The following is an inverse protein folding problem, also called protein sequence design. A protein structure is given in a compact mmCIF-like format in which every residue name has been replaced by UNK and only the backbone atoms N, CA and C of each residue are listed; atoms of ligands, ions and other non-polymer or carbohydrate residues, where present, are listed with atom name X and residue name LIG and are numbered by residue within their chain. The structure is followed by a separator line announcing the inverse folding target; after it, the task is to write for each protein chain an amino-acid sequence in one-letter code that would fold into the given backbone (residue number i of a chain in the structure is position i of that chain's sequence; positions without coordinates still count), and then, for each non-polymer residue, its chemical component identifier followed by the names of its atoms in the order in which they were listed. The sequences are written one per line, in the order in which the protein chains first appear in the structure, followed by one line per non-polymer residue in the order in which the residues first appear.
data_IF_493233403879
#
_entry.id   IF_493233403879
#
_cell.length_a   1.000
_cell.length_b   1.000
_cell.length_c   1.000
_cell.angle_alpha   90.00
_cell.angle_beta   90.00
_cell.angle_gamma   90.00
#
_symmetry.space_group_name_H-M   'P 1'
#
loop_
_entity.id
_entity.type
_entity.pdbx_description
1 polymer ?
#
# COMPACT_ATOMS: atom_id res chain seq x y z
N UNK A 1 -10.01 -31.27 -33.55
CA UNK A 1 -9.73 -29.92 -34.77
C UNK A 1 -10.66 -28.99 -34.03
N UNK A 2 -11.77 -28.93 -33.83
CA UNK A 2 -12.67 -28.04 -33.68
C UNK A 2 -12.16 -27.29 -32.24
N UNK A 3 -12.02 -28.05 -31.14
CA UNK A 3 -11.54 -28.34 -29.98
C UNK A 3 -9.98 -27.39 -29.95
N UNK A 4 -9.00 -27.47 -30.95
CA UNK A 4 -7.72 -27.24 -30.90
C UNK A 4 -7.94 -25.54 -31.50
N UNK A 5 -8.80 -25.15 -32.60
CA UNK A 5 -9.10 -23.77 -32.87
C UNK A 5 -9.58 -23.32 -31.68
N UNK A 6 -10.26 -23.85 -30.60
CA UNK A 6 -11.08 -22.90 -29.55
C UNK A 6 -10.06 -22.42 -28.96
N UNK A 7 -8.69 -23.47 -28.56
CA UNK A 7 -7.59 -23.40 -27.75
C UNK A 7 -7.14 -22.20 -28.31
N UNK A 8 -6.62 -22.12 -29.44
CA UNK A 8 -5.45 -21.54 -30.18
C UNK A 8 -6.33 -19.67 -30.23
N UNK A 9 -7.75 -19.93 -30.47
CA UNK A 9 -8.32 -18.25 -30.70
C UNK A 9 -8.53 -18.22 -28.68
N UNK A 10 -8.66 -18.79 -27.96
CA UNK A 10 -8.80 -18.46 -27.04
C UNK A 10 -7.79 -17.76 -26.10
N UNK A 11 -6.80 -18.58 -26.67
CA UNK A 11 -5.03 -18.02 -26.08
C UNK A 11 -4.46 -16.96 -26.86
N UNK A 12 -4.97 -16.27 -27.87
CA UNK A 12 -4.15 -15.22 -28.87
C UNK A 12 -5.51 -14.16 -28.32
N UNK A 13 -6.41 -14.50 -27.69
CA UNK A 13 -7.64 -13.35 -27.79
C UNK A 13 -6.65 -12.70 -26.19
N UNK A 14 -6.45 -14.06 -25.04
CA UNK A 14 -6.17 -13.36 -24.25
C UNK A 14 -5.13 -13.00 -23.93
N UNK A 15 -3.87 -12.84 -24.84
CA UNK A 15 -2.24 -12.86 -25.14
C UNK A 15 -2.44 -11.36 -25.71
N UNK A 16 -3.21 -11.06 -26.50
CA UNK A 16 -3.78 -9.62 -27.19
C UNK A 16 -4.44 -8.88 -25.84
N UNK A 17 -5.34 -9.39 -25.09
CA UNK A 17 -5.84 -8.52 -23.78
C UNK A 17 -4.78 -7.88 -22.96
N UNK A 18 -3.94 -9.15 -22.72
CA UNK A 18 -3.34 -8.94 -21.53
C UNK A 18 -2.01 -8.40 -21.65
N UNK A 19 -1.50 -8.82 -22.61
CA UNK A 19 0.07 -8.40 -22.72
C UNK A 19 0.03 -7.33 -24.02
N UNK A 20 -1.29 -7.05 -24.58
CA UNK A 20 -0.68 -5.47 -25.13
C UNK A 20 -1.54 -4.53 -24.92
N UNK A 21 -2.91 -4.73 -25.06
CA UNK A 21 -3.98 -3.70 -24.84
C UNK A 21 -3.73 -3.41 -23.40
N UNK A 22 -3.32 -4.13 -22.08
CA UNK A 22 -3.70 -3.83 -20.87
C UNK A 22 -2.19 -3.61 -20.42
N UNK A 23 -1.23 -4.36 -20.78
CA UNK A 23 0.15 -3.78 -20.62
C UNK A 23 0.34 -2.51 -20.09
N UNK A 24 0.29 -2.60 -18.75
CA UNK A 24 1.06 -1.40 -17.88
C UNK A 24 -0.05 -0.39 -18.26
N UNK A 25 -1.28 -0.43 -18.13
CA UNK A 25 -2.44 0.17 -18.20
C UNK A 25 -2.10 1.43 -17.29
N UNK A 26 -1.84 1.43 -16.37
CA UNK A 26 -1.88 2.65 -15.42
C UNK A 26 -0.28 2.89 -15.75
N UNK A 27 0.43 3.21 -16.80
CA UNK A 27 1.76 3.50 -17.10
C UNK A 27 1.71 4.06 -18.19
N UNK A 28 0.39 4.34 -19.31
CA UNK A 28 0.21 4.69 -20.45
C UNK A 28 0.79 5.97 -20.22
N UNK A 29 1.36 7.20 -19.69
CA UNK A 29 2.03 8.54 -20.06
C UNK A 29 2.88 8.47 -19.09
N UNK A 30 3.53 7.42 -19.08
CA UNK A 30 4.60 7.33 -18.32
C UNK A 30 5.99 7.16 -19.12
N UNK A 31 6.83 8.75 -18.91
CA UNK A 31 8.17 7.96 -19.53
C UNK A 31 8.58 6.61 -19.14
N UNK A 32 8.96 5.30 -20.28
CA UNK A 32 9.85 4.70 -19.40
C UNK A 32 11.01 4.60 -19.56
N UNK A 33 11.96 5.79 -20.23
CA UNK A 33 13.31 6.30 -20.29
C UNK A 33 13.86 6.90 -18.60
N UNK A 34 13.12 7.27 -18.19
CA UNK A 34 12.98 7.79 -16.81
C UNK A 34 13.13 6.59 -15.65
N UNK A 35 12.90 5.43 -15.59
CA UNK A 35 12.50 4.68 -14.56
C UNK A 35 14.26 4.29 -14.07
N UNK A 36 14.20 3.83 -13.01
CA UNK A 36 15.21 3.50 -11.44
C UNK A 36 15.40 2.20 -11.56
N UNK A 37 16.70 1.57 -11.01
CA UNK A 37 16.75 0.29 -10.56
C UNK A 37 16.16 0.43 -9.15
N UNK A 38 15.30 -0.72 -9.01
CA UNK A 38 14.69 -0.27 -7.39
C UNK A 38 15.62 -1.68 -6.45
N UNK A 39 16.69 -1.45 -6.83
CA UNK A 39 17.49 -2.16 -5.84
C UNK A 39 17.99 -0.75 -5.13
N UNK A 40 17.71 0.49 -5.82
CA UNK A 40 18.05 1.87 -4.56
C UNK A 40 16.82 1.71 -3.64
N UNK A 41 16.15 0.97 -3.38
CA UNK A 41 15.52 0.85 -2.52
C UNK A 41 15.65 -0.13 -1.62
N UNK A 42 16.08 -1.49 -2.40
CA UNK A 42 16.12 -2.59 -0.90
C UNK A 42 16.93 -3.25 -2.30
N UNK A 43 17.63 -3.92 -1.64
CA UNK A 43 18.93 -5.45 -2.68
C UNK A 43 17.95 -6.28 -3.04
N UNK A 44 16.84 -6.44 -2.31
CA UNK A 44 16.01 -7.62 -2.44
C UNK A 44 15.08 -7.74 -3.87
N UNK A 45 15.32 -6.09 -4.54
CA UNK A 45 14.22 -5.90 -5.51
C UNK A 45 15.23 -5.18 -6.47
N UNK A 46 16.12 -6.14 -6.64
CA UNK A 46 17.50 -6.08 -7.46
C UNK A 46 17.20 -6.93 -8.74
N UNK A 47 16.78 -5.97 -9.99
CA UNK A 47 16.83 -6.36 -11.51
C UNK A 47 15.01 -6.10 -11.83
N UNK A 48 14.51 -5.53 -10.92
CA UNK A 48 13.49 -4.64 -11.28
C UNK A 48 13.73 -3.43 -11.72
N UNK A 49 13.04 -2.13 -12.33
CA UNK A 49 12.93 -0.90 -12.91
C UNK A 49 11.57 -0.79 -12.30
N UNK A 50 11.45 0.78 -11.46
CA UNK A 50 11.13 1.25 -10.66
C UNK A 50 10.58 2.72 -11.73
N UNK A 51 9.23 2.76 -11.42
CA UNK A 51 8.90 3.77 -12.23
C UNK A 51 6.79 3.61 -11.61
N UNK A 52 6.19 4.50 -10.96
CA UNK A 52 5.02 5.32 -10.86
C UNK A 52 4.29 5.57 -11.37
N UNK A 53 2.71 5.61 -11.65
CA UNK A 53 2.07 6.65 -11.73
C UNK A 53 1.93 7.99 -10.62
N UNK A 54 2.62 7.91 -9.51
CA UNK A 54 2.45 9.25 -8.53
C UNK A 54 3.97 9.79 -8.32
N UNK A 55 4.53 9.31 -9.67
CA UNK A 55 5.88 9.96 -9.51
C UNK A 55 6.48 9.69 -10.98
N UNK A 56 5.55 10.26 -11.96
CA UNK A 56 5.86 10.07 -13.18
C UNK A 56 7.18 10.80 -14.28
N UNK A 57 7.61 11.80 -13.69
CA UNK A 57 8.33 12.86 -14.41
C UNK A 57 9.38 12.69 -13.17
N UNK A 58 9.46 12.29 -11.99
CA UNK A 58 10.66 12.05 -11.02
C UNK A 58 10.58 11.05 -10.11
N UNK A 59 11.14 9.47 -10.61
CA UNK A 59 10.75 8.06 -9.71
C UNK A 59 12.38 8.51 -8.76
N UNK A 60 13.38 9.48 -8.90
CA UNK A 60 13.85 9.18 -7.83
C UNK A 60 14.03 10.20 -6.68
N UNK A 61 12.78 10.92 -7.08
CA UNK A 61 12.46 11.69 -5.59
C UNK A 61 11.29 10.66 -4.72
N UNK A 62 10.58 9.61 -5.30
CA UNK A 62 10.33 8.83 -4.73
C UNK A 62 11.10 7.79 -4.15
N UNK A 63 11.93 7.16 -4.85
CA UNK A 63 12.74 6.40 -4.12
C UNK A 63 13.59 6.71 -2.90
N UNK A 64 13.36 8.29 -3.09
CA UNK A 64 14.11 8.84 -1.70
C UNK A 64 13.54 8.32 -0.59
N UNK A 65 12.09 9.50 -0.51
CA UNK A 65 10.92 9.30 0.29
C UNK A 65 10.93 7.55 0.59
N UNK A 66 10.73 6.48 0.11
CA UNK A 66 10.50 5.17 0.45
C UNK A 66 11.63 4.73 1.08
N UNK A 67 13.46 5.60 0.72
CA UNK A 67 14.17 4.93 1.80
C UNK A 67 13.99 5.45 3.03
N UNK A 68 13.73 7.02 3.00
CA UNK A 68 13.54 7.46 4.00
C UNK A 68 12.13 6.92 5.04
N UNK A 69 11.63 6.39 4.38
CA UNK A 69 10.10 5.56 5.14
C UNK A 69 10.81 4.17 5.57
N UNK A 70 11.76 3.49 4.82
CA UNK A 70 12.13 2.74 5.15
C UNK A 70 13.14 2.64 6.34
N UNK A 71 13.76 3.74 6.60
CA UNK A 71 14.52 3.73 7.67
C UNK A 71 13.84 4.29 9.20
N UNK A 72 12.67 4.84 9.10
CA UNK A 72 11.85 5.37 9.62
C UNK A 72 11.06 4.00 10.65
N UNK A 73 10.64 3.40 9.79
CA UNK A 73 10.08 2.06 9.98
C UNK A 73 10.99 0.97 10.57
N UNK A 74 12.21 0.77 10.19
CA UNK A 74 13.23 0.13 10.84
C UNK A 74 13.64 0.59 12.08
N UNK A 75 13.45 1.84 12.47
CA UNK A 75 13.99 1.82 13.59
C UNK A 75 12.90 1.74 14.85
N UNK A 76 11.66 1.48 14.43
CA UNK A 76 10.66 1.36 15.52
C UNK A 76 10.41 0.04 16.06
N UNK A 77 10.74 -0.65 16.98
CA UNK A 77 10.66 -1.89 17.18
C UNK A 77 9.14 -2.38 17.64
N UNK A 78 8.40 -1.23 18.19
CA UNK A 78 7.33 -1.89 18.64
C UNK A 78 6.05 -2.27 17.19
N UNK A 79 5.22 -3.24 18.31
CA UNK A 79 4.24 -3.92 17.21
C UNK A 79 3.38 -2.48 16.20
N UNK A 80 3.50 -2.62 15.17
CA UNK A 80 2.81 -1.74 14.00
C UNK A 80 2.27 -2.45 12.55
N UNK A 81 1.24 -2.00 12.07
CA UNK A 81 0.53 -1.88 10.83
C UNK A 81 0.96 -0.98 10.32
N UNK A 82 1.12 -1.63 8.83
CA UNK A 82 2.03 -0.54 7.13
C UNK A 82 1.01 -0.98 6.42
N UNK A 83 -0.16 0.48 5.72
CA UNK A 83 -0.81 0.62 5.14
C UNK A 83 -0.77 1.07 3.98
N UNK A 84 -0.37 -0.03 2.65
CA UNK A 84 0.38 0.52 1.94
C UNK A 84 -0.11 0.28 0.19
N UNK A 85 0.28 1.36 -0.56
CA UNK A 85 -0.14 0.32 -2.12
C UNK A 85 1.17 -0.55 -2.70
N UNK A 86 2.63 0.11 -1.30
CA UNK A 86 4.00 -0.66 -1.94
C UNK A 86 4.17 -1.75 -0.67
N UNK A 87 3.73 -2.83 -1.34
CA UNK A 87 3.74 -3.98 -0.70
C UNK A 87 4.72 -4.88 -0.36
N UNK A 88 5.97 -4.12 -1.24
CA UNK A 88 7.14 -4.67 -0.93
C UNK A 88 7.60 -4.20 0.34
N UNK A 89 7.45 -3.70 1.24
CA UNK A 89 7.84 -2.89 2.64
C UNK A 89 7.39 -4.39 3.58
N UNK A 90 6.28 -5.23 3.46
CA UNK A 90 6.65 -6.46 4.54
C UNK A 90 7.53 -7.12 3.66
N UNK A 91 8.20 -7.73 3.13
CA UNK A 91 9.18 -8.25 2.48
C UNK A 91 10.69 -8.12 2.70
N UNK A 92 10.47 -6.62 2.92
CA UNK A 92 11.95 -6.15 2.83
C UNK A 92 12.21 -5.65 4.20
N UNK A 93 10.91 -5.31 5.54
CA UNK A 93 11.46 -4.76 6.73
C UNK A 93 10.57 -6.31 7.21
N UNK A 94 12.09 -6.88 7.93
CA UNK A 94 11.55 -8.28 8.68
C UNK A 94 10.52 -8.70 9.94
N UNK A 95 9.45 -7.34 9.76
CA UNK A 95 9.03 -7.47 10.87
C UNK A 95 7.52 -8.35 10.58
N UNK A 96 6.73 -8.70 11.88
CA UNK A 96 5.40 -8.79 11.02
C UNK A 96 4.47 -7.69 11.23
N UNK A 97 4.30 -7.57 10.50
CA UNK A 97 3.03 -6.56 10.26
C UNK A 97 1.28 -7.61 10.39
N UNK A 98 1.26 -6.92 11.65
CA UNK A 98 -0.42 -7.70 12.09
C UNK A 98 -1.61 -6.68 11.25
N UNK A 99 -1.73 -6.66 9.99
CA UNK A 99 -2.21 -5.94 9.23
C UNK A 99 -3.58 -6.91 9.40
N UNK A 100 -4.56 -5.74 9.81
CA UNK A 100 -6.17 -6.73 9.50
C UNK A 100 -7.03 -6.79 8.40
N UNK A 101 -5.93 -6.07 7.21
CA UNK A 101 -6.55 -6.51 5.64
C UNK A 101 -5.36 -6.36 4.95
N UNK A 102 -5.44 -7.28 3.89
CA UNK A 102 -4.56 -7.18 2.88
C UNK A 102 -4.02 -6.21 1.94
N UNK A 103 -5.56 -5.30 1.55
CA UNK A 103 -5.40 -4.43 0.68
C UNK A 103 -6.79 -3.49 1.41
N UNK A 104 -5.96 -1.90 1.20
CA UNK A 104 -6.61 -0.65 2.07
C UNK A 104 -7.12 0.04 0.81
N UNK A 105 -7.72 -0.42 -0.19
CA UNK A 105 -8.22 0.39 -1.37
C UNK A 105 -9.81 0.28 -1.35
N UNK A 106 -10.67 1.29 -1.64
CA UNK A 106 -11.93 1.71 -1.81
C UNK A 106 -12.75 0.41 -1.69
N UNK A 107 -12.30 -0.80 -2.38
CA UNK A 107 -13.08 -1.92 -2.59
C UNK A 107 -12.78 -2.68 -1.40
N UNK A 108 -11.69 -2.23 -0.67
CA UNK A 108 -11.52 -3.77 0.69
C UNK A 108 -12.01 -2.97 1.83
N UNK A 109 -12.39 -1.44 1.96
CA UNK A 109 -12.66 -0.66 3.29
C UNK A 109 -14.32 -0.90 2.75
N UNK A 110 -15.27 -1.28 3.41
CA UNK A 110 -16.27 -0.58 3.68
C UNK A 110 -16.45 1.12 3.79
N UNK A 111 -17.12 1.49 2.53
CA UNK A 111 -17.67 3.02 3.14
C UNK A 111 -18.38 3.18 4.19
N UNK A 112 -18.59 4.34 4.80
CA UNK A 112 -18.98 5.19 6.11
C UNK A 112 -20.90 4.39 5.72
N UNK A 113 -21.47 4.95 5.34
CA UNK A 113 -23.26 4.27 4.72
C UNK A 113 -22.93 2.70 4.47
N UNK A 114 -22.21 2.25 4.28
CA UNK A 114 -22.39 0.68 4.20
C UNK A 114 -22.96 0.36 5.54
N UNK A 115 -23.50 -0.97 5.48
CA UNK A 115 -24.66 -1.72 6.44
C UNK A 115 -23.37 -2.14 6.88
N UNK A 116 -22.08 -2.66 6.33
CA UNK A 116 -21.26 -3.21 7.38
C UNK A 116 -20.25 -2.13 7.96
N UNK A 117 -19.93 -1.22 7.51
CA UNK A 117 -18.64 -0.09 8.02
C UNK A 117 -18.62 -0.45 9.29
N UNK A 118 -19.70 -0.72 10.32
CA UNK A 118 -19.67 -0.85 12.19
C UNK A 118 -18.69 -1.95 12.51
N UNK A 119 -19.30 -2.75 11.65
CA UNK A 119 -18.86 -4.24 11.73
C UNK A 119 -17.35 -4.53 11.53
N UNK A 120 -17.08 -3.52 10.28
CA UNK A 120 -15.84 -3.65 10.39
C UNK A 120 -14.72 -3.10 10.87
N UNK A 121 -15.18 -1.55 11.49
CA UNK A 121 -14.18 -0.75 12.11
C UNK A 121 -13.87 -1.43 13.10
N UNK A 122 -15.31 -1.79 13.74
CA UNK A 122 -15.30 -2.92 15.09
C UNK A 122 -14.04 -4.04 15.48
N UNK A 123 -14.31 -5.03 13.91
CA UNK A 123 -12.96 -5.91 13.81
C UNK A 123 -11.64 -5.15 13.76
N UNK A 124 -11.66 -4.12 13.22
CA UNK A 124 -9.61 -3.28 13.05
C UNK A 124 -9.89 -3.16 14.38
N UNK A 125 -10.80 -2.19 15.59
CA UNK A 125 -9.90 -2.14 16.88
C UNK A 125 -10.01 -3.07 17.44
N UNK A 126 -10.83 -4.71 17.32
CA UNK A 126 -10.19 -5.86 17.84
C UNK A 126 -9.06 -6.37 17.60
N UNK A 127 -8.36 -6.07 16.32
CA UNK A 127 -7.24 -6.28 16.04
C UNK A 127 -5.99 -5.73 16.25
N UNK A 128 -6.15 -4.30 16.61
CA UNK A 128 -5.31 -3.41 16.73
C UNK A 128 -4.80 -3.76 18.35
N UNK A 129 -5.87 -4.46 19.14
CA UNK A 129 -5.87 -4.38 20.57
C UNK A 129 -5.48 -5.90 20.96
N UNK A 130 -5.73 -7.01 20.58
CA UNK A 130 -5.29 -8.39 20.33
C UNK A 130 -3.94 -8.51 19.86
N UNK A 131 -3.64 -7.53 18.84
CA UNK A 131 -2.13 -7.97 18.09
C UNK A 131 -1.31 -6.55 19.13
N UNK A 132 -1.38 -5.84 19.96
CA UNK A 132 -0.81 -4.78 21.09
C UNK A 132 -0.37 -3.48 20.13
N UNK A 133 -1.11 -3.27 19.29
CA UNK A 133 -0.15 -2.45 17.87
C UNK A 133 -0.52 -1.27 18.47
N UNK A 134 1.10 -0.70 18.50
CA UNK A 134 1.56 0.71 19.30
C UNK A 134 1.44 1.87 17.61
N UNK A 135 1.77 1.75 16.50
CA UNK A 135 1.55 2.33 15.94
C UNK A 135 0.95 2.26 14.41
N UNK A 136 0.60 3.12 13.81
CA UNK A 136 0.07 2.87 12.11
C UNK A 136 0.52 3.66 11.55
N UNK A 137 1.52 3.05 10.33
CA UNK A 137 2.14 4.15 9.37
C UNK A 137 1.33 3.87 7.97
N UNK A 138 0.75 4.84 7.58
CA UNK A 138 0.40 4.61 6.11
C UNK A 138 1.61 5.69 5.48
N UNK A 139 1.81 4.91 3.87
CA UNK A 139 2.56 5.41 2.76
C UNK A 139 2.07 4.70 1.66
N UNK A 140 1.80 6.40 1.23
CA UNK A 140 0.87 6.63 0.05
C UNK A 140 0.47 7.84 -0.33
N UNK A 141 0.21 8.01 -1.39
CA UNK A 141 -0.36 9.50 -1.80
C UNK A 141 -2.02 9.52 -2.27
N UNK A 142 -2.69 8.45 -1.93
CA UNK A 142 -4.12 8.28 -1.99
C UNK A 142 -4.93 8.59 -0.83
N UNK A 143 -5.65 9.79 -1.11
CA UNK A 143 -6.34 10.41 -0.86
C UNK A 143 -7.50 9.68 0.12
N UNK A 144 -7.86 8.38 -0.97
CA UNK A 144 -9.10 7.41 -0.45
C UNK A 144 -8.98 7.10 1.01
N UNK A 145 -7.50 5.95 0.89
CA UNK A 145 -7.10 5.40 1.79
C UNK A 145 -7.23 5.57 2.84
N UNK A 146 -6.64 7.03 2.68
CA UNK A 146 -6.19 7.51 4.73
C UNK A 146 -7.58 8.21 4.86
N UNK A 147 -9.01 8.52 4.20
CA UNK A 147 -9.94 8.63 4.84
C UNK A 147 -10.52 7.95 6.11
N UNK A 148 -10.70 7.08 6.10
CA UNK A 148 -10.69 5.67 7.05
C UNK A 148 -10.19 5.75 8.57
N UNK A 149 -8.89 6.09 8.19
CA UNK A 149 -7.60 6.76 9.33
C UNK A 149 -7.56 8.04 9.89
N UNK A 150 -8.26 8.63 9.33
CA UNK A 150 -8.72 10.28 9.53
C UNK A 150 -9.48 10.35 10.30
N UNK A 151 -10.98 9.32 9.95
CA UNK A 151 -12.04 9.42 10.65
C UNK A 151 -11.80 8.51 11.91
N UNK A 152 -10.66 7.67 11.81
CA UNK A 152 -10.15 6.83 13.47
C UNK A 152 -9.79 7.89 14.02
N UNK A 153 -8.85 8.23 13.58
CA UNK A 153 -8.02 9.27 14.86
C UNK A 153 -9.13 10.12 14.68
N UNK A 154 -9.80 11.03 13.92
CA UNK A 154 -10.65 12.20 14.45
C UNK A 154 -11.67 11.75 15.89
N UNK A 155 -12.08 10.43 15.79
CA UNK A 155 -13.31 9.73 16.44
C UNK A 155 -12.02 9.54 17.94
N UNK A 156 -11.16 8.99 17.56
CA UNK A 156 -10.39 8.91 18.91
C UNK A 156 -9.09 9.91 19.35
N UNK A 157 -9.82 10.47 19.95
CA UNK A 157 -8.99 11.68 20.69
C UNK A 157 -7.35 11.10 21.46
N UNK A 158 -7.32 9.91 21.30
CA UNK A 158 -6.20 9.51 22.12
C UNK A 158 -4.80 9.51 20.94
N UNK A 159 -5.41 9.42 19.86
CA UNK A 159 -4.38 8.95 18.17
C UNK A 159 -3.71 10.60 18.15
N UNK A 160 -2.43 10.58 17.97
CA UNK A 160 -1.46 11.82 17.41
C UNK A 160 -0.83 11.27 16.05
N UNK A 161 -1.45 12.65 15.50
CA UNK A 161 -1.20 12.17 14.06
C UNK A 161 0.46 12.97 13.43
N UNK A 162 1.23 12.36 13.16
CA UNK A 162 2.52 12.76 12.37
C UNK A 162 2.79 13.05 11.54
N UNK A 163 2.75 13.42 10.35
CA UNK A 163 3.58 13.85 8.84
C UNK A 163 5.00 14.01 9.21
N UNK A 164 5.41 12.59 8.45
CA UNK A 164 7.10 12.55 9.18
C UNK A 164 7.66 12.46 7.29
N UNK A 165 7.05 11.89 6.02
CA UNK A 165 7.93 12.97 4.75
C UNK A 165 6.34 12.98 4.25
N UNK A 166 6.72 13.18 2.52
CA UNK A 166 5.64 13.49 1.76
C UNK A 166 4.28 12.26 1.46
N UNK A 167 5.07 11.16 1.89
CA UNK A 167 4.37 9.84 1.62
C UNK A 167 4.38 9.22 2.58
N UNK A 168 5.00 9.58 4.07
CA UNK A 168 4.82 8.95 5.06
C UNK A 168 3.90 9.71 6.51
N UNK A 169 2.78 9.09 6.52
CA UNK A 169 2.37 9.36 8.01
C UNK A 169 2.24 8.47 9.10
N UNK A 170 2.53 8.58 10.59
CA UNK A 170 2.41 7.89 11.28
C UNK A 170 0.97 8.41 12.81
N UNK A 171 0.18 7.38 12.85
CA UNK A 171 -0.66 7.16 13.75
C UNK A 171 -0.48 6.47 14.86
N UNK A 172 0.10 7.73 16.37
CA UNK A 172 0.79 7.21 17.11
C UNK A 172 -0.31 6.47 18.53
N UNK A 173 -0.49 5.47 18.51
CA UNK A 173 -1.82 5.14 19.21
C UNK A 173 -1.29 4.51 20.84
N UNK A 174 0.02 5.01 21.26
CA UNK A 174 -0.10 3.82 22.19
C UNK A 174 -1.15 4.49 23.89
N UNK A 175 -1.84 5.51 23.73
CA UNK A 175 -2.22 6.17 24.61
C UNK A 175 -3.78 5.50 24.75
N UNK A 176 -4.32 4.99 23.36
CA UNK A 176 -5.32 4.22 23.21
C UNK A 176 -5.97 3.33 23.84
N UNK A 177 -6.80 3.32 24.58
CA UNK A 177 -7.50 1.75 25.56
C UNK A 177 -8.81 1.76 24.34
N UNK A 178 -8.27 0.33 23.84
CA UNK A 178 -9.35 -0.81 22.96
C UNK A 178 -9.82 -1.51 23.35
#
# INVERSE_FOLDING_TARGET
YFILAIFIFTTAKYHVRFNQNRKFIELVNVDFSLTQNASQIDKKLRGLKWITPHYPNNPKKEINLLNESKNILSGKKEDKIIITDYQFFSSILKNNFASPNKWYDDLSIPPRENKYYKAHKNFFIEKLSKNKVKYLFFIGKNKHEMYFFKEFSNENNCVVTNKLNELLIEFDIRKCEF
#
